data_IF_570479532287
#
_entry.id   IF_570479532287
#
_cell.length_a   1.000
_cell.length_b   1.000
_cell.length_c   1.000
_cell.angle_alpha   90.00
_cell.angle_beta   90.00
_cell.angle_gamma   90.00
#
_symmetry.space_group_name_H-M   'P 1'
#
loop_
_entity.id
_entity.type
_entity.pdbx_description
1 polymer ?
#
# COMPACT_ATOMS: atom_id res chain seq x y z
N UNK A 1 -11.51 52.07 4.51
CA UNK A 1 -10.29 51.50 5.22
C UNK A 1 -10.77 50.44 5.53
N UNK A 2 -11.82 50.05 7.07
CA UNK A 2 -12.16 49.06 7.30
C UNK A 2 -12.54 48.29 6.64
N UNK A 3 -13.38 48.61 5.44
CA UNK A 3 -14.26 47.70 4.46
C UNK A 3 -13.74 46.93 4.14
N UNK A 4 -11.90 47.21 3.51
CA UNK A 4 -11.44 46.86 2.84
C UNK A 4 -10.70 46.01 3.21
N UNK A 5 -9.94 45.57 4.58
CA UNK A 5 -9.88 44.55 5.14
C UNK A 5 -10.49 43.37 5.69
N UNK A 6 -12.22 44.10 6.05
CA UNK A 6 -12.72 42.51 6.10
C UNK A 6 -12.81 42.25 5.13
N UNK A 7 -12.50 42.21 3.43
CA UNK A 7 -13.30 41.69 2.47
C UNK A 7 -11.74 40.70 2.22
N UNK A 8 -10.63 41.29 2.34
CA UNK A 8 -9.06 40.74 2.97
C UNK A 8 -9.47 39.45 3.46
N UNK A 9 -9.48 39.19 4.76
CA UNK A 9 -10.05 38.19 5.51
C UNK A 9 -11.03 37.39 5.23
N UNK A 10 -12.01 38.07 4.69
CA UNK A 10 -13.27 36.84 4.05
C UNK A 10 -12.52 36.36 3.20
N UNK A 11 -11.81 36.64 2.14
CA UNK A 11 -11.11 35.83 1.11
C UNK A 11 -10.19 35.07 1.61
N UNK A 12 -9.51 35.32 2.80
CA UNK A 12 -8.22 34.15 3.51
C UNK A 12 -9.39 33.13 3.50
N UNK A 13 -9.99 33.22 4.28
CA UNK A 13 -10.81 32.15 4.98
C UNK A 13 -11.36 31.07 3.78
N UNK A 14 -11.42 31.49 2.47
CA UNK A 14 -11.92 31.10 1.77
C UNK A 14 -10.75 29.89 0.80
N UNK A 15 -10.04 30.07 1.43
CA UNK A 15 -8.40 29.03 0.32
C UNK A 15 -8.29 28.17 1.27
N UNK A 16 -8.69 27.65 2.20
CA UNK A 16 -8.51 26.34 3.09
C UNK A 16 -9.39 25.30 2.22
N UNK A 17 -8.69 24.11 1.02
CA UNK A 17 -9.05 23.39 0.91
C UNK A 17 -9.81 22.32 2.31
N UNK A 18 -11.01 22.02 2.28
CA UNK A 18 -11.21 21.10 3.32
C UNK A 18 -10.70 19.78 3.05
N UNK A 19 -9.91 19.63 3.68
CA UNK A 19 -9.21 17.97 4.12
C UNK A 19 -9.77 17.45 5.05
N UNK A 20 -9.51 16.00 5.67
CA UNK A 20 -9.76 15.55 6.45
C UNK A 20 -8.79 15.85 6.91
N UNK A 21 -9.18 15.69 8.93
CA UNK A 21 -8.63 16.12 9.39
C UNK A 21 -7.67 14.82 9.46
N UNK A 22 -6.04 15.62 10.17
CA UNK A 22 -5.28 14.32 10.42
C UNK A 22 -5.32 13.38 11.79
N UNK A 23 -4.94 13.12 12.14
CA UNK A 23 -5.28 11.70 13.28
C UNK A 23 -5.27 12.19 14.41
N UNK A 24 -4.45 13.40 14.94
CA UNK A 24 -4.69 14.01 15.71
C UNK A 24 -5.35 15.06 16.08
N UNK A 25 -6.03 16.01 14.80
CA UNK A 25 -6.93 16.62 15.23
C UNK A 25 -8.47 16.58 15.08
N UNK A 26 -8.82 14.71 14.72
CA UNK A 26 -9.83 14.29 14.70
C UNK A 26 -10.38 13.89 15.76
N UNK A 27 -10.03 13.98 17.10
CA UNK A 27 -10.66 13.78 18.64
C UNK A 27 -11.43 15.40 18.38
N UNK A 28 -10.33 16.10 18.11
CA UNK A 28 -11.43 17.60 18.17
C UNK A 28 -12.48 17.52 17.06
N UNK A 29 -12.08 17.42 16.22
CA UNK A 29 -12.96 17.31 14.98
C UNK A 29 -14.84 16.82 14.59
N UNK A 30 -14.32 15.30 15.76
CA UNK A 30 -15.34 14.74 16.00
C UNK A 30 -16.26 15.33 17.10
N UNK A 31 -16.06 15.68 17.96
CA UNK A 31 -16.37 16.38 19.21
C UNK A 31 -16.98 18.10 18.87
N UNK A 32 -16.82 18.45 17.65
CA UNK A 32 -17.09 19.91 17.33
C UNK A 32 -18.76 19.54 16.18
N UNK A 33 -18.35 18.67 15.56
CA UNK A 33 -19.59 18.38 14.60
C UNK A 33 -20.46 17.18 15.03
N UNK A 34 -20.03 16.82 15.87
CA UNK A 34 -21.37 15.17 16.08
C UNK A 34 -21.48 15.29 17.61
N UNK A 35 -23.24 14.66 17.45
CA UNK A 35 -23.31 14.82 19.13
C UNK A 35 -22.91 14.00 19.56
N UNK A 36 -22.34 12.52 18.75
CA UNK A 36 -21.74 11.35 19.50
C UNK A 36 -20.79 11.29 18.44
N UNK A 37 -19.48 11.76 19.25
CA UNK A 37 -18.11 11.92 18.46
C UNK A 37 -17.77 10.46 18.07
N UNK A 38 -18.56 9.26 18.03
CA UNK A 38 -18.18 8.19 17.43
C UNK A 38 -18.47 7.33 16.40
N UNK A 39 -19.26 8.12 16.27
CA UNK A 39 -19.82 8.26 14.54
C UNK A 39 -19.56 9.61 13.11
N UNK A 40 -18.36 10.14 13.62
CA UNK A 40 -17.86 11.32 13.09
C UNK A 40 -17.16 10.43 11.69
N UNK A 41 -17.20 10.81 10.91
CA UNK A 41 -16.15 10.22 9.52
C UNK A 41 -16.07 11.08 8.94
N UNK A 42 -14.95 11.09 8.02
CA UNK A 42 -14.59 11.95 6.94
C UNK A 42 -14.21 11.36 5.86
N UNK A 43 -14.91 11.38 4.59
CA UNK A 43 -14.83 10.37 3.51
C UNK A 43 -14.29 11.31 2.29
N UNK A 44 -13.71 10.86 1.01
CA UNK A 44 -13.48 11.08 0.06
C UNK A 44 -14.86 11.09 -0.53
N UNK A 45 -15.16 12.31 -1.17
CA UNK A 45 -16.77 12.28 -1.74
C UNK A 45 -16.14 13.17 -3.16
N UNK A 46 -16.46 12.18 -4.30
CA UNK A 46 -16.35 12.59 -5.94
C UNK A 46 -16.99 14.02 -6.17
N UNK A 47 -18.58 13.97 -5.74
CA UNK A 47 -19.21 15.53 -6.24
C UNK A 47 -19.07 16.64 -4.78
N UNK A 48 -18.47 16.53 -4.14
CA UNK A 48 -17.92 17.88 -2.85
C UNK A 48 -16.84 18.45 -3.55
N UNK A 49 -17.17 19.62 -3.37
CA UNK A 49 -16.37 20.82 -3.69
C UNK A 49 -14.79 20.47 -3.59
N UNK A 50 -14.21 20.48 -2.66
CA UNK A 50 -13.33 19.80 -1.36
C UNK A 50 -12.91 18.61 -1.91
N UNK A 51 -13.95 17.85 -2.73
CA UNK A 51 -13.64 16.24 -2.31
C UNK A 51 -13.54 15.19 -1.38
N UNK A 52 -14.18 16.06 -0.35
CA UNK A 52 -14.05 15.33 1.00
C UNK A 52 -15.61 15.50 1.65
N UNK A 53 -16.04 15.04 2.16
CA UNK A 53 -16.94 15.08 3.14
C UNK A 53 -17.13 14.53 4.57
N UNK A 54 -17.82 14.99 5.67
CA UNK A 54 -17.46 15.18 6.93
C UNK A 54 -19.20 14.29 7.29
N UNK A 55 -19.62 13.58 7.98
CA UNK A 55 -20.46 13.21 8.46
C UNK A 55 -20.83 12.38 9.65
N UNK A 56 -21.69 12.25 10.30
CA UNK A 56 -22.42 11.97 11.85
C UNK A 56 -22.86 10.66 11.94
N UNK A 57 -22.80 9.80 10.40
CA UNK A 57 -23.36 9.00 10.86
C UNK A 57 -22.33 7.41 10.79
N UNK A 58 -22.98 6.46 10.88
CA UNK A 58 -22.49 4.75 11.06
C UNK A 58 -21.79 4.33 9.74
N UNK A 59 -20.58 4.00 9.33
CA UNK A 59 -20.58 3.75 8.33
C UNK A 59 -20.22 2.10 8.54
N UNK A 60 -20.38 1.46 7.77
CA UNK A 60 -20.40 -0.38 7.75
C UNK A 60 -19.18 -0.72 7.08
N UNK A 61 -19.25 -1.75 7.08
CA UNK A 61 -17.86 -3.11 6.88
C UNK A 61 -17.61 -2.79 5.54
N UNK A 62 -15.78 -2.44 5.21
CA UNK A 62 -15.55 -2.34 4.16
C UNK A 62 -14.08 -3.90 4.50
N UNK A 63 -14.86 -4.41 2.80
CA UNK A 63 -13.84 -5.41 2.42
C UNK A 63 -12.01 -5.32 2.32
N UNK A 64 -12.02 -6.04 2.69
CA UNK A 64 -10.31 -5.97 2.25
C UNK A 64 -10.02 -5.58 0.87
N UNK A 65 -8.49 -4.54 0.96
CA UNK A 65 -8.51 -4.02 -0.12
C UNK A 65 -8.65 -2.65 -0.42
N UNK A 66 -9.90 -2.22 0.17
CA UNK A 66 -10.70 -1.47 -0.09
C UNK A 66 -11.10 -0.12 0.82
N UNK A 67 -11.51 0.67 0.24
CA UNK A 67 -11.90 1.75 1.08
C UNK A 67 -13.19 2.49 0.99
N UNK A 68 -13.54 3.26 1.96
CA UNK A 68 -14.77 3.68 1.97
C UNK A 68 -15.19 4.85 1.29
N UNK A 69 -15.74 5.51 0.15
CA UNK A 69 -15.91 6.79 -0.67
C UNK A 69 -17.71 6.88 -0.44
N UNK A 70 -17.62 8.59 -1.39
CA UNK A 70 -19.31 8.85 -1.07
C UNK A 70 -18.99 8.80 -2.58
N UNK A 71 -20.08 8.43 -3.16
CA UNK A 71 -20.34 8.72 -5.04
C UNK A 71 -21.54 8.14 -5.12
N UNK A 72 -22.57 9.52 -4.66
CA UNK A 72 -23.86 9.93 -4.44
C UNK A 72 -24.70 9.07 -3.62
N UNK A 73 -24.06 8.10 -2.71
CA UNK A 73 -24.36 7.12 -1.27
C UNK A 73 -22.75 6.53 -1.12
N UNK A 74 -22.89 5.65 -0.30
CA UNK A 74 -21.78 4.64 0.46
C UNK A 74 -21.19 4.07 -0.92
N UNK A 75 -20.00 4.22 -1.33
CA UNK A 75 -19.55 2.76 -2.31
C UNK A 75 -18.09 2.93 -1.72
N UNK A 76 -17.32 2.07 -2.44
CA UNK A 76 -15.75 1.83 -2.02
C UNK A 76 -15.17 1.80 -3.54
N UNK A 77 -13.99 1.96 -2.94
CA UNK A 77 -12.91 1.89 -4.10
C UNK A 77 -11.80 1.10 -3.43
N UNK A 78 -11.13 0.50 -4.76
CA UNK A 78 -9.77 0.14 -4.12
C UNK A 78 -8.62 1.26 -3.50
N UNK A 79 -7.43 0.29 -2.46
CA UNK A 79 -6.36 0.94 -2.21
C UNK A 79 -5.73 1.57 -3.24
N UNK A 80 -4.92 2.60 -3.11
CA UNK A 80 -4.44 3.38 -3.89
C UNK A 80 -2.63 2.58 -4.10
N UNK A 81 -2.15 2.72 -5.28
CA UNK A 81 -1.38 1.45 -5.71
C UNK A 81 -0.40 1.35 -4.39
N UNK A 82 0.26 2.39 -4.03
CA UNK A 82 1.14 1.80 -2.99
C UNK A 82 0.77 1.35 -1.75
N UNK A 83 -0.57 0.96 -1.20
CA UNK A 83 -1.07 0.71 -0.15
C UNK A 83 -1.98 -0.83 -0.33
N UNK A 84 -1.83 -1.34 0.70
CA UNK A 84 -2.58 -2.60 0.68
C UNK A 84 -3.62 -2.65 2.08
N UNK A 85 -4.83 -3.29 2.13
CA UNK A 85 -5.45 -3.46 3.32
C UNK A 85 -5.74 -5.34 3.70
N UNK A 86 -5.38 -6.03 4.65
CA UNK A 86 -5.07 -7.38 4.55
C UNK A 86 -6.55 -7.75 4.62
N UNK A 87 -7.16 -7.32 5.75
CA UNK A 87 -8.67 -7.23 6.45
C UNK A 87 -9.35 -5.95 6.08
N UNK A 88 -10.62 -7.18 6.20
CA UNK A 88 -12.01 -5.99 5.63
C UNK A 88 -12.26 -5.74 7.38
N UNK A 89 -12.49 -4.16 7.45
CA UNK A 89 -12.83 -3.84 8.59
C UNK A 89 -13.90 -2.60 9.14
N UNK A 90 -14.24 -2.52 10.34
CA UNK A 90 -15.40 -1.20 11.01
C UNK A 90 -14.73 -0.38 10.68
N UNK A 91 -15.19 0.18 9.70
CA UNK A 91 -14.74 1.88 10.09
C UNK A 91 -14.87 2.36 10.81
N UNK A 92 -13.89 3.00 11.73
CA UNK A 92 -14.30 3.98 12.74
C UNK A 92 -13.45 5.19 12.04
N UNK A 93 -13.88 6.18 13.35
CA UNK A 93 -13.90 7.59 13.38
C UNK A 93 -12.38 7.71 13.22
N UNK A 94 -11.41 6.78 13.85
CA UNK A 94 -10.02 7.30 13.51
C UNK A 94 -9.08 6.80 12.65
N UNK A 95 -9.59 6.12 11.81
CA UNK A 95 -8.88 5.23 10.53
C UNK A 95 -8.73 6.61 9.37
N UNK A 96 -7.25 6.26 8.47
CA UNK A 96 -7.02 7.23 7.80
C UNK A 96 -8.35 7.16 6.35
N UNK A 97 -8.49 8.11 5.82
CA UNK A 97 -8.93 8.08 4.69
C UNK A 97 -8.39 7.09 3.46
N UNK A 98 -7.69 6.56 3.30
CA UNK A 98 -6.55 5.86 2.92
C UNK A 98 -6.25 4.33 3.53
N UNK A 99 -6.02 2.99 2.40
CA UNK A 99 -5.69 1.74 3.23
C UNK A 99 -4.44 2.67 4.43
N UNK A 100 -4.29 1.34 5.09
CA UNK A 100 -3.73 1.54 6.36
C UNK A 100 -2.29 1.46 5.94
N UNK A 101 -1.58 -0.29 5.37
CA UNK A 101 -0.33 -0.54 4.59
C UNK A 101 -0.06 -0.02 3.60
N UNK A 102 1.44 0.35 3.94
CA UNK A 102 2.35 0.71 2.58
C UNK A 102 2.79 -0.36 1.81
N UNK A 103 3.00 -0.78 0.63
CA UNK A 103 3.08 -1.90 0.33
C UNK A 103 4.96 -1.77 0.33
N UNK A 104 5.59 -2.50 0.61
CA UNK A 104 7.06 -2.54 0.10
C UNK A 104 7.72 -2.75 -0.82
N UNK A 105 8.97 -1.97 -1.30
CA UNK A 105 9.44 -1.77 -2.38
C UNK A 105 10.56 -2.89 -2.57
N UNK A 106 10.97 -3.41 -3.55
CA UNK A 106 11.78 -4.34 -4.17
C UNK A 106 13.20 -3.70 -4.99
N UNK A 107 13.43 -2.91 -4.13
CA UNK A 107 14.38 -2.04 -5.13
C UNK A 107 15.72 -1.98 -4.19
N UNK A 108 16.24 -3.04 -3.40
CA UNK A 108 17.39 -2.90 -2.86
C UNK A 108 18.34 -3.92 -4.00
N UNK A 109 20.04 -3.84 -3.69
CA UNK A 109 20.92 -4.50 -4.31
C UNK A 109 19.89 -6.22 -5.11
N UNK A 110 20.18 -6.54 -6.10
CA UNK A 110 19.89 -8.28 -6.24
C UNK A 110 18.22 -8.14 -6.36
N UNK A 111 17.63 -7.40 -5.86
CA UNK A 111 16.15 -7.83 -5.89
C UNK A 111 15.11 -7.39 -6.74
N UNK A 112 14.14 -7.98 -6.95
CA UNK A 112 13.38 -7.53 -8.24
C UNK A 112 11.60 -8.11 -7.41
N UNK A 113 10.62 -7.03 -8.02
CA UNK A 113 9.77 -7.68 -8.10
C UNK A 113 9.17 -9.25 -8.70
N UNK A 114 8.30 -10.25 -7.68
CA UNK A 114 8.03 -11.21 -7.92
C UNK A 114 6.26 -11.27 -8.32
N UNK A 115 5.29 -10.60 -7.98
CA UNK A 115 4.39 -10.25 -8.09
C UNK A 115 3.99 -9.18 -7.25
N UNK A 116 2.95 -8.64 -7.46
CA UNK A 116 1.96 -7.65 -7.27
C UNK A 116 0.55 -8.22 -7.18
N UNK A 117 0.10 -7.87 -6.26
CA UNK A 117 -1.05 -8.19 -5.99
C UNK A 117 -2.19 -7.11 -6.07
N UNK A 118 -3.23 -7.65 -7.10
CA UNK A 118 -4.07 -6.45 -7.80
C UNK A 118 -5.32 -6.44 -7.07
N UNK A 119 -5.40 -7.07 -5.69
CA UNK A 119 -6.19 -6.66 -4.82
C UNK A 119 -6.48 -6.22 -4.24
N UNK A 120 -5.26 -5.50 -3.99
CA UNK A 120 -4.84 -4.46 -2.94
C UNK A 120 -4.65 -5.35 -1.71
N UNK A 121 -4.71 -6.57 -1.32
CA UNK A 121 -4.88 -7.45 0.06
C UNK A 121 -3.90 -7.83 0.68
N UNK A 122 -2.77 -7.66 -0.11
CA UNK A 122 -0.94 -8.17 0.36
C UNK A 122 -0.27 -7.26 -0.11
N UNK A 123 0.71 -7.69 0.33
CA UNK A 123 1.93 -6.56 0.37
C UNK A 123 3.09 -6.84 -0.86
N UNK A 124 3.70 -6.53 -1.45
CA UNK A 124 4.52 -6.63 -2.63
C UNK A 124 5.33 -7.93 -1.83
N UNK A 125 5.67 -8.97 -2.82
CA UNK A 125 6.38 -10.12 -2.70
C UNK A 125 7.88 -9.76 -3.69
N UNK A 126 8.70 -10.03 -3.08
CA UNK A 126 10.10 -9.51 -3.71
C UNK A 126 10.80 -10.92 -3.80
N UNK A 127 11.88 -10.96 -4.93
CA UNK A 127 12.71 -12.45 -5.42
C UNK A 127 14.54 -11.67 -5.34
N UNK A 128 15.16 -12.46 -5.08
CA UNK A 128 16.53 -12.13 -5.46
C UNK A 128 16.45 -12.58 -7.23
N UNK A 129 17.34 -11.29 -8.00
CA UNK A 129 17.50 -11.57 -9.29
C UNK A 129 18.74 -12.76 -9.79
N UNK A 130 18.23 -13.91 -9.30
CA UNK A 130 18.76 -15.46 -9.80
C UNK A 130 19.97 -15.00 -11.22
N UNK A 131 19.00 -14.65 -12.39
CA UNK A 131 19.69 -14.48 -13.41
C UNK A 131 21.09 -13.89 -13.44
N UNK A 132 20.98 -12.67 -12.66
CA UNK A 132 22.25 -12.27 -12.40
C UNK A 132 23.07 -12.47 -11.28
N UNK A 133 22.65 -13.65 -10.55
CA UNK A 133 23.89 -14.75 -9.51
C UNK A 133 23.34 -14.43 -8.07
N UNK A 134 21.79 -13.94 -7.98
CA UNK A 134 21.79 -13.17 -6.47
C UNK A 134 21.08 -14.61 -6.10
N UNK A 135 21.40 -14.29 -5.03
CA UNK A 135 20.27 -15.62 -4.12
C UNK A 135 20.09 -14.61 -2.26
N UNK A 136 18.78 -15.30 -2.00
CA UNK A 136 18.67 -14.70 -0.52
C UNK A 136 19.71 -14.92 0.47
N UNK A 137 19.97 -14.02 1.16
CA UNK A 137 21.15 -13.88 2.47
C UNK A 137 19.96 -14.74 3.50
N UNK A 138 19.19 -14.44 3.57
CA UNK A 138 17.95 -15.51 4.90
C UNK A 138 17.37 -16.30 4.02
N UNK A 139 17.20 -17.79 4.52
CA UNK A 139 16.02 -18.26 3.43
C UNK A 139 15.13 -17.86 3.68
N UNK A 140 13.95 -17.58 2.86
CA UNK A 140 12.40 -16.89 3.33
C UNK A 140 11.56 -18.23 3.85
N UNK A 141 10.59 -17.89 4.01
CA UNK A 141 9.76 -19.05 4.15
C UNK A 141 9.03 -19.65 2.84
N UNK A 142 8.66 -18.83 1.84
CA UNK A 142 8.18 -19.40 0.94
C UNK A 142 10.28 -19.30 0.13
N UNK A 143 10.39 -20.52 -0.86
CA UNK A 143 11.18 -20.85 -1.63
C UNK A 143 11.46 -20.05 -2.78
N UNK A 144 10.54 -19.56 -3.15
CA UNK A 144 10.86 -18.68 -4.30
C UNK A 144 10.28 -17.37 -4.41
N UNK A 145 9.94 -16.74 -2.92
CA UNK A 145 9.94 -14.77 -2.74
C UNK A 145 9.61 -14.95 -1.13
N UNK A 146 10.09 -13.53 -1.02
CA UNK A 146 9.82 -13.38 0.65
C UNK A 146 8.90 -12.25 0.68
N UNK A 147 8.62 -11.82 1.89
CA UNK A 147 6.91 -10.94 2.10
C UNK A 147 7.92 -10.04 2.82
N UNK A 148 8.62 -8.32 2.14
CA UNK A 148 9.54 -7.61 3.16
C UNK A 148 8.91 -6.98 4.36
N UNK A 149 7.87 -6.94 4.45
CA UNK A 149 6.45 -7.09 5.87
C UNK A 149 6.59 -7.92 6.83
N UNK A 150 7.55 -8.94 6.89
CA UNK A 150 7.74 -9.86 7.92
C UNK A 150 8.57 -11.14 7.53
N UNK A 151 9.93 -10.52 6.66
CA UNK A 151 10.49 -11.32 6.36
C UNK A 151 12.01 -10.55 5.90
N UNK A 152 13.42 -11.18 6.00
CA UNK A 152 14.49 -10.54 5.54
C UNK A 152 14.76 -10.93 4.18
N UNK A 153 14.78 -9.74 3.01
CA UNK A 153 14.25 -9.92 1.79
C UNK A 153 15.78 -9.92 1.11
N UNK A 154 16.85 -9.17 1.96
CA UNK A 154 18.36 -9.04 1.56
C UNK A 154 18.89 -9.99 0.49
N UNK A 155 19.40 -9.58 -0.21
CA UNK A 155 20.19 -10.67 -1.60
C UNK A 155 21.61 -10.14 -1.44
N UNK A 156 22.14 -11.41 -1.71
CA UNK A 156 23.82 -11.74 -1.84
C UNK A 156 23.98 -12.25 -3.38
N UNK A 157 25.87 -11.75 -3.86
CA UNK A 157 25.68 -12.61 -5.51
C UNK A 157 26.58 -14.18 -4.63
N UNK A 158 26.08 -15.27 -5.23
CA UNK A 158 26.32 -16.46 -5.18
C UNK A 158 27.51 -16.79 -5.88
N UNK A 159 28.26 -17.27 -5.25
CA UNK A 159 29.18 -18.14 -6.12
C UNK A 159 28.91 -19.46 -6.40
N UNK A 160 28.91 -20.22 -7.24
CA UNK A 160 28.96 -21.46 -7.38
C UNK A 160 30.36 -22.26 -7.97
N UNK A 161 30.64 -23.42 -7.30
CA UNK A 161 31.93 -23.95 -7.12
C UNK A 161 32.50 -24.04 -8.91
N UNK A 162 31.74 -23.70 -9.58
CA UNK A 162 32.39 -24.13 -11.58
C UNK A 162 31.89 -23.33 -11.99
N UNK A 163 32.24 -22.39 -12.73
CA UNK A 163 32.35 -21.43 -14.08
C UNK A 163 30.95 -22.24 -15.03
N UNK A 164 31.15 -23.31 -14.94
CA UNK A 164 29.48 -23.67 -15.90
C UNK A 164 28.32 -23.82 -15.15
N UNK A 165 28.33 -23.29 -13.81
CA UNK A 165 27.11 -23.15 -12.87
C UNK A 165 26.42 -22.30 -12.82
N UNK A 166 24.95 -22.20 -12.88
CA UNK A 166 24.36 -20.99 -12.78
C UNK A 166 23.41 -21.20 -11.75
N UNK A 167 22.77 -19.92 -11.32
CA UNK A 167 21.74 -20.14 -10.32
C UNK A 167 20.67 -20.36 -10.57
N UNK A 168 19.96 -20.83 -10.23
CA UNK A 168 18.52 -21.91 -10.92
C UNK A 168 17.52 -21.01 -10.04
N UNK A 169 16.29 -20.85 -10.99
CA UNK A 169 15.39 -19.97 -9.68
C UNK A 169 14.89 -20.60 -8.50
N UNK A 170 14.78 -22.07 -8.39
CA UNK A 170 15.48 -21.96 -7.00
C UNK A 170 16.26 -22.07 -6.35
N UNK A 171 16.94 -21.34 -6.82
CA UNK A 171 18.30 -20.98 -6.32
C UNK A 171 19.59 -21.94 -5.94
N UNK A 172 19.90 -22.98 -6.74
CA UNK A 172 20.45 -23.86 -6.67
C UNK A 172 21.51 -23.86 -7.79
N UNK A 173 22.78 -24.32 -7.48
CA UNK A 173 24.01 -23.89 -8.30
C UNK A 173 23.65 -25.83 -9.22
N UNK A 174 23.45 -25.13 -10.59
CA UNK A 174 23.26 -26.15 -11.87
C UNK A 174 23.58 -25.75 -12.81
N UNK A 175 24.25 -27.04 -13.39
CA UNK A 175 25.16 -27.23 -14.55
C UNK A 175 24.27 -26.31 -15.58
N UNK A 176 24.90 -25.15 -16.40
CA UNK A 176 23.74 -24.50 -17.72
C UNK A 176 23.82 -25.45 -18.80
N UNK A 177 24.23 -26.43 -18.93
CA UNK A 177 23.57 -27.16 -20.21
C UNK A 177 22.51 -28.62 -19.48
N UNK A 178 22.09 -28.39 -18.36
CA UNK A 178 21.19 -29.03 -17.99
C UNK A 178 19.90 -28.71 -17.79
N UNK A 179 19.05 -29.45 -18.74
CA UNK A 179 17.09 -28.95 -18.55
C UNK A 179 16.91 -29.54 -16.92
N UNK A 180 17.22 -28.47 -16.04
CA UNK A 180 16.44 -28.62 -14.69
C UNK A 180 15.25 -28.27 -14.57
N UNK A 181 14.24 -29.01 -14.34
CA UNK A 181 13.07 -28.64 -13.73
C UNK A 181 13.06 -27.70 -12.51
N UNK A 182 12.68 -26.44 -12.45
CA UNK A 182 12.81 -25.72 -10.97
C UNK A 182 11.59 -25.27 -10.75
N UNK A 183 10.99 -25.58 -9.14
CA UNK A 183 10.06 -25.64 -8.15
C UNK A 183 9.43 -24.09 -8.66
N UNK A 184 10.40 -22.98 -8.66
CA UNK A 184 10.00 -21.90 -8.97
C UNK A 184 9.93 -21.39 -10.22
N UNK A 185 9.05 -20.16 -10.37
CA UNK A 185 8.41 -19.94 -12.15
C UNK A 185 9.65 -18.76 -12.37
N UNK A 186 10.30 -18.64 -13.42
CA UNK A 186 10.91 -17.91 -14.20
C UNK A 186 10.70 -16.50 -13.97
N UNK A 187 11.52 -15.55 -14.09
CA UNK A 187 11.71 -14.25 -14.48
C UNK A 187 10.99 -13.65 -15.51
N UNK A 188 10.03 -13.39 -16.13
CA UNK A 188 9.27 -12.60 -17.28
C UNK A 188 10.04 -11.46 -17.38
N UNK A 189 10.99 -11.64 -17.79
CA UNK A 189 11.29 -9.85 -18.37
C UNK A 189 10.46 -9.00 -18.71
N UNK A 190 9.81 -8.12 -17.82
CA UNK A 190 8.60 -6.86 -18.01
C UNK A 190 9.39 -5.99 -18.69
N UNK A 191 8.58 -5.97 -20.31
CA UNK A 191 8.92 -5.18 -20.95
C UNK A 191 8.86 -3.88 -20.78
#
# INVERSE_FOLDING_TARGET
MFYQILVQIIGLCSAYDLKCPEPAEWFMRSRLLCPNPAKYSCLHNDFAPGGFSESCSIIDFEPAGRIPILRGGQDATDCTQNRYQPDGYKYWTNISTDCIYFKSMCNEEGQVVHREDPTYTRDTTCRCDYTRGYDFVTRPSHLCYCIPSQEDCSCYIKRCSSTLHVVSPDYQCIDRTKNVTSSCPVLTKIK
#
